data_IF_783384251084
#
_entry.id   IF_783384251084
#
_cell.length_a   1.000
_cell.length_b   1.000
_cell.length_c   1.000
_cell.angle_alpha   90.00
_cell.angle_beta   90.00
_cell.angle_gamma   90.00
#
_symmetry.space_group_name_H-M   'P 1'
#
loop_
_entity.id
_entity.type
_entity.pdbx_description
1 polymer ?
#
# COMPACT_ATOMS: atom_id res chain seq x y z
N UNK A 1 2.24 -46.83 -90.83
CA UNK A 1 0.93 -47.08 -90.32
C UNK A 1 0.05 -46.18 -89.69
N UNK A 2 0.14 -45.09 -90.04
CA UNK A 2 -1.33 -43.79 -89.24
C UNK A 2 -2.37 -43.53 -89.53
N UNK A 3 -3.03 -44.63 -90.44
CA UNK A 3 -4.33 -44.44 -90.87
C UNK A 3 -5.52 -45.58 -89.82
N UNK A 4 -4.78 -46.42 -89.07
CA UNK A 4 -5.41 -47.24 -88.10
C UNK A 4 -6.18 -46.67 -87.24
N UNK A 5 -5.69 -45.83 -86.75
CA UNK A 5 -6.04 -45.83 -85.04
C UNK A 5 -7.47 -44.55 -85.20
N UNK A 6 -8.06 -43.95 -86.47
CA UNK A 6 -8.61 -42.58 -86.41
C UNK A 6 -9.97 -43.85 -86.25
N UNK A 7 -10.01 -45.12 -86.81
CA UNK A 7 -11.26 -45.82 -87.05
C UNK A 7 -11.82 -46.45 -86.07
N UNK A 8 -11.13 -45.92 -84.65
CA UNK A 8 -11.13 -46.72 -83.41
C UNK A 8 -12.10 -45.58 -82.45
N UNK A 9 -11.92 -44.26 -82.32
CA UNK A 9 -11.95 -43.42 -81.55
C UNK A 9 -10.78 -42.98 -80.95
N UNK A 10 -9.45 -43.70 -81.20
CA UNK A 10 -8.55 -43.20 -80.09
C UNK A 10 -7.87 -42.20 -80.74
N UNK A 11 -7.57 -41.23 -80.25
CA UNK A 11 -6.89 -40.08 -79.75
C UNK A 11 -5.33 -39.98 -79.83
N UNK A 12 -4.02 -40.25 -81.26
CA UNK A 12 -3.18 -40.53 -80.27
C UNK A 12 -2.32 -39.23 -79.60
N UNK A 13 -1.85 -39.72 -78.39
CA UNK A 13 -1.63 -38.57 -77.24
C UNK A 13 -0.85 -37.36 -77.98
N UNK A 14 -0.78 -36.13 -78.50
CA UNK A 14 -0.06 -35.30 -78.38
C UNK A 14 0.00 -34.06 -77.78
N UNK A 15 1.70 -34.29 -77.20
CA UNK A 15 1.55 -33.43 -76.55
C UNK A 15 1.03 -32.00 -76.44
N UNK A 16 1.62 -31.73 -78.00
CA UNK A 16 1.47 -30.10 -78.60
C UNK A 16 0.14 -29.66 -78.32
N UNK A 17 -0.66 -30.36 -78.54
CA UNK A 17 -2.38 -29.85 -78.53
C UNK A 17 -2.57 -29.81 -77.35
N UNK A 18 -2.03 -30.15 -76.29
CA UNK A 18 -2.15 -30.07 -74.61
C UNK A 18 -1.49 -28.81 -74.20
N UNK A 19 -0.40 -28.96 -74.76
CA UNK A 19 0.31 -27.75 -74.18
C UNK A 19 -0.30 -26.12 -75.25
N UNK A 20 -0.64 -26.44 -76.19
CA UNK A 20 -1.30 -24.96 -76.65
C UNK A 20 -2.74 -24.74 -75.90
N UNK A 21 -3.14 -25.63 -75.28
CA UNK A 21 -4.66 -25.23 -74.06
C UNK A 21 -4.05 -24.68 -72.95
N UNK A 22 -2.99 -25.14 -72.72
CA UNK A 22 -2.06 -24.62 -71.23
C UNK A 22 -2.17 -22.96 -71.30
N UNK A 23 -3.09 -22.09 -71.45
CA UNK A 23 -2.72 -20.61 -71.30
C UNK A 23 -2.43 -20.08 -69.84
N UNK A 24 -1.05 -20.45 -69.39
CA UNK A 24 -0.78 -20.39 -68.09
C UNK A 24 0.12 -19.04 -67.98
N UNK A 25 -1.22 -17.80 -67.28
CA UNK A 25 -0.75 -16.67 -67.67
C UNK A 25 -0.31 -16.97 -65.57
N UNK A 26 0.75 -17.03 -65.66
CA UNK A 26 1.93 -16.47 -64.75
C UNK A 26 2.01 -15.40 -64.31
N UNK A 27 1.43 -14.69 -63.37
CA UNK A 27 0.63 -12.99 -63.27
C UNK A 27 2.24 -12.62 -62.00
N UNK A 28 3.76 -13.09 -62.11
CA UNK A 28 4.15 -12.46 -61.13
C UNK A 28 4.00 -11.19 -60.46
N UNK A 29 3.22 -11.25 -59.90
CA UNK A 29 2.58 -9.90 -59.09
C UNK A 29 4.17 -10.02 -58.41
N UNK A 30 4.74 -8.88 -58.49
CA UNK A 30 6.62 -8.86 -57.46
C UNK A 30 6.03 -8.33 -56.34
N UNK A 31 5.97 -8.66 -55.85
CA UNK A 31 5.67 -7.97 -54.34
C UNK A 31 6.44 -7.02 -53.85
N UNK A 32 6.37 -5.80 -53.44
CA UNK A 32 6.46 -4.53 -52.98
C UNK A 32 7.75 -4.90 -52.21
N UNK A 33 9.18 -4.07 -52.62
CA UNK A 33 10.27 -4.60 -52.46
C UNK A 33 10.34 -4.42 -50.28
N UNK A 34 9.61 -3.44 -49.86
CA UNK A 34 8.63 -2.98 -48.35
C UNK A 34 8.43 -3.94 -47.77
N UNK A 35 7.89 -4.73 -48.45
CA UNK A 35 7.04 -6.08 -47.69
C UNK A 35 8.30 -7.41 -47.39
N UNK A 36 9.21 -7.57 -48.25
CA UNK A 36 10.44 -8.49 -47.94
C UNK A 36 11.32 -7.99 -46.87
N UNK A 37 11.34 -6.95 -46.32
CA UNK A 37 12.45 -6.57 -45.23
C UNK A 37 11.42 -6.43 -43.96
N UNK A 38 9.95 -6.43 -44.21
CA UNK A 38 9.24 -6.70 -42.69
C UNK A 38 9.17 -8.25 -42.57
N UNK A 39 9.29 -9.39 -43.83
CA UNK A 39 8.83 -11.04 -43.99
C UNK A 39 10.26 -11.67 -43.02
N UNK A 40 11.10 -11.06 -43.43
CA UNK A 40 12.41 -11.83 -43.22
C UNK A 40 13.43 -11.18 -42.03
N UNK A 41 12.41 -10.25 -41.11
CA UNK A 41 13.06 -9.73 -39.44
C UNK A 41 12.32 -10.38 -38.73
N UNK A 42 10.63 -11.04 -38.89
CA UNK A 42 10.24 -11.57 -37.99
C UNK A 42 9.87 -13.56 -37.76
N UNK A 43 10.00 -14.03 -36.38
CA UNK A 43 9.65 -15.20 -36.05
C UNK A 43 8.65 -15.33 -35.28
N UNK A 44 7.86 -16.29 -35.24
CA UNK A 44 6.86 -16.34 -34.25
C UNK A 44 7.17 -16.70 -33.12
N UNK A 45 7.70 -15.69 -32.41
CA UNK A 45 7.81 -15.97 -31.08
C UNK A 45 6.67 -15.82 -30.13
N UNK A 46 7.16 -15.88 -28.61
CA UNK A 46 5.93 -15.42 -27.74
C UNK A 46 6.56 -14.03 -27.24
N UNK A 47 4.95 -13.44 -27.14
CA UNK A 47 4.72 -12.24 -27.07
C UNK A 47 5.16 -11.74 -25.16
N UNK A 48 6.26 -10.56 -25.26
CA UNK A 48 6.85 -9.97 -24.08
C UNK A 48 6.17 -9.09 -23.92
N UNK A 49 5.07 -8.36 -24.75
CA UNK A 49 4.65 -6.51 -24.88
C UNK A 49 3.40 -6.24 -25.18
N UNK A 50 2.59 -5.63 -24.55
CA UNK A 50 1.34 -5.37 -25.53
C UNK A 50 1.61 -4.71 -26.56
N UNK A 51 2.66 -3.61 -27.12
CA UNK A 51 2.76 -3.68 -28.57
C UNK A 51 2.91 -4.65 -29.69
N UNK A 52 3.99 -5.38 -28.98
CA UNK A 52 3.94 -6.73 -29.82
C UNK A 52 2.63 -7.46 -30.00
N UNK A 53 1.96 -7.20 -29.26
CA UNK A 53 1.07 -7.70 -29.48
C UNK A 53 0.09 -7.47 -30.77
N UNK A 54 -0.35 -6.05 -30.29
CA UNK A 54 -0.53 -5.49 -31.68
C UNK A 54 -0.30 -5.54 -32.89
N UNK A 55 1.09 -5.44 -32.98
CA UNK A 55 1.87 -5.89 -34.48
C UNK A 55 1.77 -6.84 -34.61
N UNK A 56 2.17 -8.31 -33.75
CA UNK A 56 1.80 -9.58 -34.15
C UNK A 56 0.45 -9.85 -35.23
N UNK A 57 -0.78 -9.23 -34.45
CA UNK A 57 -2.19 -9.25 -34.53
C UNK A 57 -2.51 -8.79 -35.78
N UNK A 58 -2.00 -7.58 -35.99
CA UNK A 58 -1.76 -7.26 -37.54
C UNK A 58 -1.37 -7.57 -38.48
N UNK A 59 -0.21 -8.30 -37.90
CA UNK A 59 0.66 -9.52 -39.44
C UNK A 59 -0.62 -10.22 -39.48
N UNK A 60 -0.83 -10.78 -38.59
CA UNK A 60 -1.72 -12.30 -38.60
C UNK A 60 -3.09 -11.63 -39.92
N UNK A 61 -3.54 -10.68 -39.21
CA UNK A 61 -4.93 -10.20 -40.67
C UNK A 61 -4.35 -10.16 -41.46
N UNK A 62 -2.94 -9.98 -42.08
CA UNK A 62 -2.86 -9.42 -43.35
C UNK A 62 -2.76 -10.52 -44.31
N UNK A 63 -1.84 -11.53 -43.23
CA UNK A 63 -1.63 -13.30 -43.72
C UNK A 63 -2.84 -13.45 -43.94
N UNK A 64 -4.11 -13.64 -43.13
CA UNK A 64 -5.24 -14.24 -43.39
C UNK A 64 -6.00 -13.47 -44.69
N UNK A 65 -5.68 -12.16 -44.70
CA UNK A 65 -6.67 -11.33 -46.25
C UNK A 65 -6.00 -12.02 -46.82
N UNK A 66 -4.13 -12.04 -47.45
CA UNK A 66 -3.57 -12.25 -48.54
C UNK A 66 -3.67 -13.70 -48.88
N UNK A 67 -4.46 -14.83 -47.87
CA UNK A 67 -4.41 -16.22 -48.04
C UNK A 67 -5.20 -16.70 -49.33
N UNK A 68 -5.03 -16.93 -50.85
CA UNK A 68 -5.16 -17.64 -51.39
C UNK A 68 -4.09 -18.81 -51.71
N UNK A 69 -4.63 -19.73 -51.59
CA UNK A 69 -4.12 -21.37 -52.60
C UNK A 69 -2.08 -21.45 -51.37
N UNK A 70 -1.85 -20.80 -50.70
CA UNK A 70 -0.88 -21.38 -49.47
C UNK A 70 -1.28 -22.05 -48.31
N UNK A 71 -0.28 -22.92 -47.80
CA UNK A 71 -0.49 -23.88 -46.33
C UNK A 71 -1.20 -22.87 -45.52
N UNK A 72 -2.34 -23.14 -44.61
CA UNK A 72 -2.47 -22.05 -43.46
C UNK A 72 -1.48 -21.94 -42.08
N UNK A 73 -0.44 -23.45 -42.05
CA UNK A 73 0.48 -23.58 -40.91
C UNK A 73 1.21 -22.40 -40.39
N UNK A 74 1.68 -21.39 -41.30
CA UNK A 74 2.73 -20.37 -40.42
C UNK A 74 1.29 -19.39 -39.96
N UNK A 75 -0.02 -19.33 -40.18
CA UNK A 75 -1.06 -18.58 -39.53
C UNK A 75 -1.51 -19.64 -38.00
N UNK A 76 -1.57 -21.07 -38.44
CA UNK A 76 -1.50 -21.89 -36.87
C UNK A 76 -0.32 -21.50 -35.86
N UNK A 77 0.30 -21.41 -36.14
CA UNK A 77 2.09 -20.97 -35.76
C UNK A 77 1.26 -20.15 -34.77
N UNK A 78 1.04 -18.61 -35.38
CA UNK A 78 1.64 -17.37 -34.59
C UNK A 78 0.30 -16.99 -34.14
N UNK A 79 -0.83 -17.89 -34.08
CA UNK A 79 -2.11 -18.11 -33.50
C UNK A 79 -1.70 -18.82 -32.05
N UNK A 80 -1.28 -19.40 -32.26
CA UNK A 80 -0.87 -20.23 -31.25
C UNK A 80 0.27 -19.77 -30.47
N UNK A 81 1.03 -19.05 -30.76
CA UNK A 81 2.35 -17.89 -29.79
C UNK A 81 1.26 -17.24 -29.13
N UNK A 82 0.41 -16.15 -29.54
CA UNK A 82 -0.52 -15.16 -29.42
C UNK A 82 -1.27 -15.69 -28.09
N UNK A 83 -1.76 -16.66 -28.37
CA UNK A 83 -2.33 -17.93 -26.93
C UNK A 83 -1.86 -18.07 -25.85
N UNK A 84 -0.38 -18.50 -25.91
CA UNK A 84 0.75 -18.65 -25.20
C UNK A 84 1.10 -17.31 -24.46
N UNK A 85 1.59 -16.46 -25.54
CA UNK A 85 1.83 -14.79 -24.61
C UNK A 85 0.66 -14.33 -23.83
N UNK A 86 -0.81 -14.49 -24.40
CA UNK A 86 -2.39 -14.14 -23.38
C UNK A 86 -1.99 -14.83 -22.52
N UNK A 87 -1.76 -15.88 -22.40
CA UNK A 87 -2.00 -16.56 -21.07
C UNK A 87 -1.22 -16.30 -19.97
N UNK A 88 0.51 -16.01 -20.30
CA UNK A 88 1.27 -15.40 -19.68
C UNK A 88 1.13 -14.06 -18.92
N UNK A 89 0.54 -13.16 -20.17
CA UNK A 89 0.10 -11.98 -19.48
C UNK A 89 -1.13 -11.91 -18.11
N UNK A 90 -2.27 -12.89 -18.53
CA UNK A 90 -3.10 -13.42 -17.79
C UNK A 90 -2.35 -13.48 -16.19
N UNK A 91 -1.35 -14.49 -15.94
CA UNK A 91 -0.99 -14.73 -14.99
C UNK A 91 -0.41 -13.53 -13.99
N UNK A 92 0.75 -12.76 -14.94
CA UNK A 92 1.61 -11.46 -14.66
C UNK A 92 0.35 -10.16 -14.00
N UNK A 93 -0.88 -10.35 -15.14
CA UNK A 93 -2.28 -9.22 -14.44
C UNK A 93 -2.42 -9.70 -13.18
N UNK A 94 -2.42 -11.15 -12.89
CA UNK A 94 -3.13 -11.64 -11.49
C UNK A 94 -1.94 -11.43 -10.42
N UNK A 95 -0.63 -11.41 -10.77
CA UNK A 95 0.05 -11.42 -9.65
C UNK A 95 0.38 -9.72 -9.05
N UNK A 96 0.25 -8.87 -10.29
CA UNK A 96 0.04 -7.26 -9.97
C UNK A 96 -1.12 -6.83 -9.41
N UNK A 97 -2.41 -7.67 -9.33
CA UNK A 97 -3.91 -7.86 -8.83
C UNK A 97 -3.63 -8.08 -7.75
N UNK A 98 -3.28 -9.12 -7.16
CA UNK A 98 -2.98 -9.46 -5.84
C UNK A 98 -2.02 -8.54 -4.62
N UNK A 99 -0.35 -7.87 -5.48
CA UNK A 99 0.29 -6.75 -5.40
C UNK A 99 -0.42 -5.61 -4.46
N UNK A 100 -1.10 -5.28 -5.78
CA UNK A 100 -1.83 -4.14 -5.78
C UNK A 100 -2.71 -3.78 -4.39
N UNK A 101 -3.17 -5.10 -4.24
CA UNK A 101 -4.34 -5.40 -3.38
C UNK A 101 -3.69 -4.82 -1.78
N UNK A 102 -2.85 -5.64 -1.95
CA UNK A 102 -2.44 -5.85 -0.46
C UNK A 102 -1.49 -4.51 0.17
N UNK A 103 -0.68 -4.14 -1.11
CA UNK A 103 -0.63 -2.94 -0.77
C UNK A 103 -1.75 -1.87 -0.43
N UNK A 104 -2.55 -1.94 -1.60
CA UNK A 104 -3.63 -0.63 -1.28
C UNK A 104 -4.21 -1.43 0.81
N UNK A 105 -4.14 -2.11 1.21
CA UNK A 105 -4.49 -2.50 2.76
C UNK A 105 -3.61 -2.26 3.38
N UNK A 106 -2.51 -2.35 3.68
CA UNK A 106 -1.21 -1.73 4.08
C UNK A 106 -1.46 -0.31 3.97
N UNK A 107 -1.48 0.40 2.84
CA UNK A 107 -1.61 2.18 2.81
C UNK A 107 -3.29 2.71 3.80
N UNK A 108 -3.64 1.43 3.31
CA UNK A 108 -5.39 2.30 4.17
C UNK A 108 -5.06 1.86 5.90
N UNK A 109 -4.32 0.64 6.06
CA UNK A 109 -3.98 0.56 7.99
C UNK A 109 -3.11 2.15 7.96
N UNK A 110 -2.00 2.31 7.28
CA UNK A 110 -1.15 3.23 7.29
C UNK A 110 -1.77 4.66 7.39
N UNK A 111 -2.92 4.78 6.16
CA UNK A 111 -3.46 6.08 6.53
C UNK A 111 -4.23 6.55 7.62
N UNK A 112 -4.87 5.41 8.14
CA UNK A 112 -5.95 5.72 9.22
C UNK A 112 -4.85 5.51 10.42
N UNK A 113 -3.65 5.16 10.58
CA UNK A 113 -2.75 5.17 11.87
C UNK A 113 -2.45 6.39 11.57
N UNK A 114 -2.02 7.01 10.76
CA UNK A 114 -1.31 8.84 9.87
C UNK A 114 -2.41 9.56 10.63
N UNK A 115 -3.93 9.50 10.38
CA UNK A 115 -4.69 10.42 10.41
C UNK A 115 -5.55 10.22 12.28
N UNK A 116 -5.10 8.81 12.98
CA UNK A 116 -5.72 8.68 14.41
C UNK A 116 -4.02 9.63 14.99
N UNK A 117 -3.02 9.72 14.58
CA UNK A 117 -1.95 10.73 14.89
C UNK A 117 -1.59 11.95 14.90
N UNK A 118 -2.43 11.99 13.99
CA UNK A 118 -2.72 13.32 13.37
C UNK A 118 -3.96 14.13 14.44
N UNK A 119 -5.17 13.31 14.49
CA UNK A 119 -5.96 13.70 15.63
C UNK A 119 -5.56 14.02 17.10
N UNK A 120 -4.09 12.95 17.59
CA UNK A 120 -4.11 12.81 18.69
C UNK A 120 -3.00 13.97 18.96
N UNK A 121 -2.30 14.19 18.28
CA UNK A 121 -1.18 15.88 17.94
C UNK A 121 -1.98 16.88 17.74
N UNK A 122 -3.47 17.18 17.87
CA UNK A 122 -4.38 18.44 17.38
C UNK A 122 -4.84 18.58 19.04
N UNK A 123 -5.34 17.33 19.33
CA UNK A 123 -6.02 17.61 20.43
C UNK A 123 -4.93 17.21 21.21
N UNK A 124 -4.12 17.33 21.45
CA UNK A 124 -2.65 16.97 22.89
C UNK A 124 -2.13 18.30 22.60
N UNK A 125 -2.47 19.34 21.23
CA UNK A 125 -1.52 20.42 20.70
C UNK A 125 -2.42 21.17 20.30
N UNK A 126 -2.89 22.32 20.88
CA UNK A 126 -2.60 23.87 20.73
C UNK A 126 -4.13 24.16 21.64
N UNK A 127 -3.41 24.98 22.73
CA UNK A 127 -4.05 25.38 23.85
C UNK A 127 -5.24 26.81 22.85
N UNK A 128 -6.41 26.70 22.71
CA UNK A 128 -6.76 28.11 22.52
C UNK A 128 -6.84 28.97 22.94
N UNK A 129 -6.97 30.32 22.50
CA UNK A 129 -6.97 31.28 23.83
C UNK A 129 -8.09 31.41 24.58
N UNK A 130 -9.15 30.76 24.43
CA UNK A 130 -10.03 30.61 25.44
C UNK A 130 -9.69 30.02 26.57
N UNK A 131 -9.20 28.37 26.38
CA UNK A 131 -9.16 27.54 27.02
C UNK A 131 -7.47 28.14 28.04
N UNK A 132 -6.53 28.91 27.65
CA UNK A 132 -5.48 29.27 28.13
C UNK A 132 -6.38 30.39 29.13
N UNK A 133 -7.12 31.48 28.83
CA UNK A 133 -8.25 32.18 29.83
C UNK A 133 -8.65 31.55 30.80
N UNK A 134 -9.21 30.65 30.30
CA UNK A 134 -10.02 29.91 31.58
C UNK A 134 -9.05 29.21 32.70
N UNK A 135 -7.25 28.57 32.04
CA UNK A 135 -6.68 27.97 32.87
C UNK A 135 -6.13 29.36 33.91
N UNK A 136 -6.04 30.55 33.31
CA UNK A 136 -5.77 31.49 33.85
C UNK A 136 -6.60 32.06 34.59
N UNK A 137 -7.58 31.71 34.85
CA UNK A 137 -8.80 32.40 35.41
C UNK A 137 -9.26 31.36 36.78
N UNK A 138 -9.08 30.09 36.41
CA UNK A 138 -9.22 28.98 37.56
C UNK A 138 -8.05 29.33 38.34
N UNK A 139 -6.79 29.68 37.89
CA UNK A 139 -5.77 29.94 38.62
C UNK A 139 -5.53 31.07 39.54
N UNK A 140 -6.50 31.88 38.79
CA UNK A 140 -6.36 33.09 40.23
C UNK A 140 -7.32 32.99 41.11
N UNK A 141 -8.46 32.06 41.03
CA UNK A 141 -9.49 31.82 41.76
C UNK A 141 -8.87 30.81 43.22
N UNK A 142 -8.32 29.73 42.33
CA UNK A 142 -7.79 28.96 43.33
C UNK A 142 -6.39 29.84 44.29
N UNK A 143 -5.62 30.73 43.59
CA UNK A 143 -4.81 31.31 44.42
C UNK A 143 -5.43 32.44 45.64
N UNK A 144 -6.82 32.97 45.17
CA UNK A 144 -7.41 33.39 45.93
C UNK A 144 -7.80 32.76 46.95
N UNK A 145 -8.39 31.79 47.04
CA UNK A 145 -8.73 30.69 47.64
C UNK A 145 -7.91 30.13 48.90
N UNK A 146 -6.55 30.46 48.39
CA UNK A 146 -5.45 29.49 49.14
C UNK A 146 -4.92 30.97 49.97
N UNK A 147 -5.09 32.05 49.13
CA UNK A 147 -4.83 33.05 50.10
C UNK A 147 -6.28 33.54 51.47
N UNK A 148 -7.42 33.39 51.00
CA UNK A 148 -8.42 33.83 52.12
C UNK A 148 -8.23 32.29 52.91
N UNK A 149 -7.58 30.81 52.51
CA UNK A 149 -7.01 30.30 53.45
C UNK A 149 -5.86 30.20 54.40
N UNK A 150 -5.49 31.06 54.03
CA UNK A 150 -4.26 31.51 54.94
C UNK A 150 -4.47 32.92 56.02
N UNK A 151 -5.04 33.34 55.07
CA UNK A 151 -5.60 34.48 55.98
C UNK A 151 -6.44 34.28 57.23
N UNK A 152 -7.76 33.49 56.75
CA UNK A 152 -8.46 32.77 57.31
C UNK A 152 -8.17 31.91 58.64
N UNK A 153 -6.89 30.98 58.39
CA UNK A 153 -6.18 30.56 59.42
C UNK A 153 -5.43 31.28 60.05
N UNK A 154 -5.51 32.96 60.32
CA UNK A 154 -5.33 33.46 61.41
C UNK A 154 -5.86 34.00 62.51
N UNK A 155 -7.06 33.43 62.24
CA UNK A 155 -8.14 33.78 63.29
C UNK A 155 -8.55 32.44 64.35
N UNK A 156 -7.83 30.99 63.94
CA UNK A 156 -8.08 30.02 64.81
C UNK A 156 -7.42 29.58 66.24
N UNK A 157 -5.57 30.89 66.43
CA UNK A 157 -4.93 30.73 67.18
C UNK A 157 -5.42 31.18 68.51
N UNK A 158 -6.37 31.21 68.85
CA UNK A 158 -6.75 32.06 70.27
C UNK A 158 -7.53 30.75 70.90
N UNK A 159 -6.75 29.68 71.31
CA UNK A 159 -6.89 28.09 72.22
C UNK A 159 -5.56 27.57 72.31
N UNK A 160 -4.38 28.09 72.44
CA UNK A 160 -3.60 27.38 73.38
C UNK A 160 -2.25 28.22 73.93
N UNK A 161 -2.85 28.98 74.95
CA UNK A 161 -2.41 29.33 76.16
C UNK A 161 -2.16 28.13 76.74
N UNK A 162 -1.19 27.01 76.64
CA UNK A 162 -0.64 26.36 77.49
C UNK A 162 -0.54 26.88 78.47
N UNK A 163 -0.86 26.75 79.97
CA UNK A 163 -0.41 27.69 81.16
C UNK A 163 0.83 26.79 81.51
N UNK A 164 1.66 28.01 81.96
CA UNK A 164 3.20 27.54 81.80
C UNK A 164 3.55 26.81 82.86
N UNK A 165 3.62 25.74 82.57
CA UNK A 165 4.18 23.92 83.85
C UNK A 165 5.72 24.12 84.09
N UNK A 166 5.99 24.20 85.39
CA UNK A 166 7.12 24.22 85.70
C UNK A 166 7.72 22.71 85.38
N UNK A 167 8.84 22.90 84.31
CA UNK A 167 9.74 21.68 84.01
C UNK A 167 10.43 20.75 84.63
N UNK A 168 10.36 20.94 86.34
CA UNK A 168 10.76 19.84 86.95
C UNK A 168 9.72 18.83 87.21
N UNK A 169 8.24 19.30 87.58
CA UNK A 169 7.56 19.00 88.13
C UNK A 169 5.82 18.95 87.12
N UNK A 170 5.71 19.48 86.28
CA UNK A 170 5.00 19.85 85.61
C UNK A 170 3.33 20.43 85.85
N UNK A 171 3.84 21.26 87.04
CA UNK A 171 2.34 21.77 87.73
C UNK A 171 2.80 23.46 87.56
N UNK A 172 1.63 23.65 87.00
CA UNK A 172 1.48 25.19 86.81
C UNK A 172 1.24 26.02 88.37
N UNK A 173 1.55 27.65 88.24
CA UNK A 173 2.10 28.43 89.10
C UNK A 173 3.38 28.46 90.10
N UNK A 174 4.41 27.94 89.65
CA UNK A 174 5.94 28.21 89.93
C UNK A 174 6.30 27.82 89.08
N UNK A 175 8.26 27.75 88.99
CA UNK A 175 9.11 27.77 88.27
C UNK A 175 10.20 26.77 88.42
N UNK A 176 10.76 25.71 87.86
CA UNK A 176 12.03 25.05 88.33
C UNK A 176 12.66 25.56 89.43
N UNK A 177 12.98 27.03 89.47
CA UNK A 177 13.60 27.63 90.45
C UNK A 177 13.02 27.76 92.05
N UNK A 178 11.91 28.01 92.21
CA UNK A 178 11.23 27.57 93.38
C UNK A 178 10.88 26.03 93.55
N UNK A 179 10.36 25.43 92.95
CA UNK A 179 9.94 23.93 92.77
C UNK A 179 10.54 23.12 94.02
N UNK A 180 9.92 22.93 94.96
CA UNK A 180 10.37 22.00 96.20
C UNK A 180 10.38 19.91 96.65
N UNK A 181 10.33 20.22 95.07
CA UNK A 181 10.72 18.77 94.92
C UNK A 181 11.58 18.21 94.24
N UNK A 182 12.74 18.96 95.22
CA UNK A 182 14.30 18.58 94.72
C UNK A 182 14.84 17.63 95.54
N UNK A 183 14.12 16.29 95.80
CA UNK A 183 14.81 15.14 96.06
C UNK A 183 14.04 13.96 95.47
N UNK A 184 14.68 13.54 94.43
CA UNK A 184 14.62 11.95 94.48
C UNK A 184 15.93 11.15 94.94
N UNK A 185 16.36 10.66 95.74
CA UNK A 185 17.04 9.79 96.61
C UNK A 185 17.39 7.97 95.62
N UNK A 186 18.28 8.34 95.05
CA UNK A 186 18.81 7.05 94.76
C UNK A 186 18.57 5.40 95.07
N UNK A 187 17.55 5.73 96.63
CA UNK A 187 17.77 4.44 96.85
C UNK A 187 16.32 3.64 97.39
N UNK A 188 15.86 3.83 95.99
CA UNK A 188 14.26 2.85 95.93
C UNK A 188 14.12 1.85 94.89
N UNK A 189 15.35 1.87 94.15
CA UNK A 189 15.19 0.24 93.11
C UNK A 189 15.70 -0.88 94.57
N UNK A 190 14.92 -1.28 94.56
CA UNK A 190 14.59 -3.12 95.06
C UNK A 190 13.22 -3.58 95.90
N UNK A 191 12.22 -3.80 94.74
CA UNK A 191 11.01 -4.52 95.27
C UNK A 191 10.39 -4.43 94.01
#
# INVERSE_FOLDING_TARGET
>A
MKAGFRGAGLILFDPQSILSKLDIRIRTSTPPSTFLELINSWISQTLHNPTEALLQSTLVKARMARHQSSSPTPIFETVQALAKGTKRLVYEVIFLNVENRMLQRVNEVLSKYRCTKKIQLHNRGVLTGQEAEDILSQQEVDNQIQRDERQNGGNSNRESSTSRCCSKCGRTGHNSRTCQNDIIDPRLLDS
#
